data_IF_321508755745
#
_entry.id   IF_321508755745
#
_cell.length_a   1.000
_cell.length_b   1.000
_cell.length_c   1.000
_cell.angle_alpha   90.00
_cell.angle_beta   90.00
_cell.angle_gamma   90.00
#
_symmetry.space_group_name_H-M   'P 1'
#
loop_
_entity.id
_entity.type
_entity.pdbx_description
1 polymer ?
#
# COMPACT_ATOMS: atom_id res chain seq x y z
N UNK A 1 -8.78 52.06 -23.77
CA UNK A 1 -9.54 50.75 -24.11
C UNK A 1 -8.60 49.77 -23.11
N UNK A 2 -8.15 49.71 -22.17
CA UNK A 2 -6.83 48.85 -21.58
C UNK A 2 -8.12 47.73 -21.04
N UNK A 3 -7.53 46.34 -21.74
CA UNK A 3 -8.09 45.20 -21.55
C UNK A 3 -7.40 44.65 -20.26
N UNK A 4 -8.55 44.19 -19.04
CA UNK A 4 -7.97 43.69 -17.92
C UNK A 4 -8.17 42.00 -17.92
N UNK A 5 -6.93 41.97 -18.05
CA UNK A 5 -6.63 40.73 -17.83
C UNK A 5 -7.29 40.19 -16.27
N UNK A 6 -8.18 39.40 -16.18
CA UNK A 6 -8.70 38.95 -15.29
C UNK A 6 -8.00 37.56 -14.85
N UNK A 7 -6.91 38.07 -14.07
CA UNK A 7 -6.24 37.03 -13.53
C UNK A 7 -6.98 35.93 -12.62
N UNK A 8 -7.00 34.86 -13.43
CA UNK A 8 -7.61 33.54 -12.53
C UNK A 8 -6.91 33.32 -11.20
N UNK A 9 -7.23 33.51 -9.75
CA UNK A 9 -6.65 32.94 -8.72
C UNK A 9 -6.11 32.05 -8.34
N UNK A 10 -4.84 32.16 -9.04
CA UNK A 10 -4.15 30.59 -8.50
C UNK A 10 -4.58 29.99 -7.67
N UNK A 11 -5.54 29.05 -8.03
CA UNK A 11 -6.59 28.02 -7.31
C UNK A 11 -5.34 27.04 -6.13
N UNK A 12 -4.68 27.83 -5.42
CA UNK A 12 -3.87 26.92 -4.17
C UNK A 12 -4.35 25.44 -4.06
N UNK A 13 -3.76 24.48 -3.87
CA UNK A 13 -4.11 23.31 -3.52
C UNK A 13 -5.24 23.46 -1.97
N UNK A 14 -5.87 22.66 -1.94
CA UNK A 14 -7.02 22.88 -0.29
C UNK A 14 -5.75 22.10 0.44
N UNK A 15 -5.52 22.98 1.58
CA UNK A 15 -4.68 22.28 2.52
C UNK A 15 -4.89 21.31 3.25
N UNK A 16 -6.07 20.29 3.08
CA UNK A 16 -6.46 19.42 3.34
C UNK A 16 -6.13 18.20 2.20
N UNK A 17 -6.32 18.95 0.78
CA UNK A 17 -5.81 17.72 -0.47
C UNK A 17 -4.27 17.20 -0.42
N UNK A 18 -3.70 18.86 0.17
CA UNK A 18 -1.99 18.60 0.33
C UNK A 18 -1.31 17.91 1.88
N UNK A 19 -2.26 17.92 2.65
CA UNK A 19 -2.13 16.89 3.69
C UNK A 19 -2.12 15.28 3.57
N UNK A 20 -3.35 15.01 2.97
CA UNK A 20 -3.52 13.78 2.72
C UNK A 20 -3.01 13.28 1.36
N UNK A 21 -2.07 13.79 0.80
CA UNK A 21 -1.84 13.36 -0.01
C UNK A 21 -0.21 13.34 0.30
N UNK A 22 0.51 14.10 1.37
CA UNK A 22 1.63 13.82 2.27
C UNK A 22 1.70 12.83 3.01
N UNK A 23 0.66 12.51 3.81
CA UNK A 23 0.21 11.03 4.14
C UNK A 23 0.58 10.59 4.24
N UNK A 24 -0.05 10.20 2.23
CA UNK A 24 -0.33 8.55 1.63
C UNK A 24 0.89 8.27 0.71
N UNK A 25 1.83 9.52 0.33
CA UNK A 25 3.13 9.48 -0.18
C UNK A 25 4.24 8.96 1.22
N UNK A 26 3.95 9.43 2.37
CA UNK A 26 4.82 9.71 2.98
C UNK A 26 4.57 7.72 3.33
N UNK A 27 3.53 7.32 3.96
CA UNK A 27 3.19 6.25 4.74
C UNK A 27 3.62 4.98 3.21
N UNK A 28 3.39 5.45 2.12
CA UNK A 28 3.95 4.53 0.87
C UNK A 28 5.31 4.17 1.14
N UNK A 29 6.44 5.16 1.16
CA UNK A 29 7.71 5.27 0.89
C UNK A 29 7.94 4.38 2.23
N UNK A 30 7.06 4.72 3.41
CA UNK A 30 7.65 4.29 5.08
C UNK A 30 7.22 2.37 4.64
N UNK A 31 6.00 2.23 4.02
CA UNK A 31 5.93 0.46 3.96
C UNK A 31 6.80 0.14 3.33
N UNK A 32 7.83 0.70 1.95
CA UNK A 32 8.83 -0.16 1.60
C UNK A 32 9.93 -0.27 2.34
N UNK A 33 10.28 0.32 2.89
CA UNK A 33 11.35 0.47 3.58
C UNK A 33 11.31 -0.38 5.01
N UNK A 34 10.36 -0.50 5.77
CA UNK A 34 9.90 -1.47 7.06
C UNK A 34 9.86 -2.82 6.36
N UNK A 35 9.10 -2.85 5.34
CA UNK A 35 8.46 -4.93 5.23
C UNK A 35 9.49 -5.42 5.32
N UNK A 36 10.98 -5.29 5.00
CA UNK A 36 11.37 -6.49 5.52
C UNK A 36 12.10 -6.90 7.01
N UNK A 37 11.39 -6.02 7.89
CA UNK A 37 11.22 -6.30 9.16
C UNK A 37 9.73 -7.33 9.83
N UNK A 38 9.94 -8.68 9.51
CA UNK A 38 8.47 -9.16 10.04
C UNK A 38 8.39 -8.84 11.72
N UNK A 39 7.30 -8.36 11.79
CA UNK A 39 6.53 -8.29 12.69
C UNK A 39 5.86 -9.82 13.33
N UNK A 40 5.78 -10.03 14.52
CA UNK A 40 5.22 -10.99 15.32
C UNK A 40 4.03 -10.50 16.46
N UNK A 41 2.72 -11.37 16.40
CA UNK A 41 1.77 -10.75 17.43
C UNK A 41 1.22 -11.88 17.92
N UNK A 42 1.31 -12.21 19.22
CA UNK A 42 0.86 -13.48 19.93
C UNK A 42 -0.90 -12.82 19.70
N UNK A 43 -1.74 -14.31 19.33
CA UNK A 43 -3.11 -14.05 19.37
C UNK A 43 -3.75 -14.97 20.39
N UNK A 44 -4.55 -14.13 20.84
CA UNK A 44 -5.62 -14.82 22.42
C UNK A 44 -6.04 -16.68 21.82
N UNK A 45 -6.11 -16.49 19.83
CA UNK A 45 -6.73 -17.83 19.51
C UNK A 45 -5.96 -18.27 18.33
N UNK A 46 -5.80 -19.58 18.08
CA UNK A 46 -4.46 -20.01 17.14
C UNK A 46 -5.66 -19.80 15.72
N UNK A 47 -4.70 -19.39 14.71
CA UNK A 47 -5.26 -19.59 13.42
C UNK A 47 -4.42 -20.72 12.64
N UNK A 48 -5.78 -21.00 11.80
CA UNK A 48 -5.17 -22.34 10.95
C UNK A 48 -4.52 -21.53 9.93
N UNK A 49 -2.86 -22.54 10.07
CA UNK A 49 -2.04 -22.14 8.82
C UNK A 49 -1.09 -20.92 9.75
N UNK A 50 -1.22 -20.10 10.25
CA UNK A 50 -0.62 -19.21 11.08
C UNK A 50 -0.32 -19.76 12.42
N UNK A 51 -0.73 -20.64 13.31
CA UNK A 51 -0.34 -20.81 14.69
C UNK A 51 -1.21 -20.08 15.56
N UNK A 52 -0.48 -19.88 16.99
CA UNK A 52 -0.91 -18.89 18.01
C UNK A 52 -0.13 -17.45 17.72
N UNK A 53 0.66 -17.34 16.81
CA UNK A 53 1.25 -15.86 16.57
C UNK A 53 1.16 -15.46 14.99
N UNK A 54 0.77 -14.22 15.07
CA UNK A 54 0.40 -13.73 13.70
C UNK A 54 1.23 -13.52 13.18
N UNK A 55 1.71 -13.68 11.99
CA UNK A 55 3.14 -12.76 11.14
C UNK A 55 2.61 -11.76 10.57
N UNK A 56 3.44 -10.51 10.51
CA UNK A 56 3.10 -9.46 9.35
C UNK A 56 4.04 -9.04 8.93
N UNK A 57 4.55 -8.14 7.56
CA UNK A 57 5.88 -7.15 7.20
C UNK A 57 5.48 -6.29 8.33
N UNK A 58 6.28 -5.18 8.58
CA UNK A 58 5.88 -4.28 9.26
C UNK A 58 5.69 -3.12 8.44
N UNK A 59 5.55 -3.16 7.27
CA UNK A 59 4.33 -2.41 6.00
C UNK A 59 3.12 -2.53 6.69
N UNK A 60 2.78 -3.64 7.25
CA UNK A 60 1.63 -3.35 7.67
C UNK A 60 0.77 -2.10 8.38
N UNK A 61 1.69 -1.73 9.33
CA UNK A 61 1.44 -0.04 10.08
C UNK A 61 1.21 0.92 8.91
N UNK A 62 2.01 0.98 8.10
CA UNK A 62 1.82 2.50 7.31
C UNK A 62 0.90 2.15 6.07
N UNK A 63 0.61 0.98 5.89
CA UNK A 63 -0.02 0.51 4.92
C UNK A 63 -1.55 1.01 5.32
N UNK A 64 -2.33 0.69 6.47
CA UNK A 64 -3.41 1.12 7.33
C UNK A 64 -3.86 2.78 6.82
N UNK A 65 -2.70 3.65 7.36
CA UNK A 65 -2.28 5.24 7.27
C UNK A 65 -2.90 5.37 5.66
N UNK A 66 -1.97 4.80 5.19
CA UNK A 66 -1.97 4.71 3.69
C UNK A 66 -3.73 4.43 2.94
N UNK A 67 -4.48 3.92 3.35
CA UNK A 67 -5.25 3.35 2.87
C UNK A 67 -6.57 4.47 3.44
N UNK A 68 -6.40 4.88 4.74
CA UNK A 68 -7.07 5.90 5.46
C UNK A 68 -6.78 7.09 4.85
N UNK A 69 -5.80 7.42 4.57
CA UNK A 69 -5.33 8.88 3.55
C UNK A 69 -6.08 8.32 2.00
N UNK A 70 -5.92 7.48 1.49
CA UNK A 70 -6.62 7.18 0.11
C UNK A 70 -7.98 7.74 0.34
N UNK A 71 -8.52 7.02 1.12
CA UNK A 71 -10.29 6.82 0.89
C UNK A 71 -10.84 8.34 1.54
N UNK A 72 -9.90 9.21 2.77
CA UNK A 72 -10.62 10.39 2.85
C UNK A 72 -10.34 11.34 1.51
N UNK A 73 -9.01 10.76 0.83
CA UNK A 73 -9.02 11.75 -0.39
C UNK A 73 -9.78 11.02 -1.57
N UNK A 74 -10.41 10.18 -1.86
CA UNK A 74 -11.35 10.04 -2.79
C UNK A 74 -12.88 10.39 -2.39
N UNK A 75 -13.01 9.83 -1.08
CA UNK A 75 -14.81 11.22 -0.80
C UNK A 75 -14.36 12.31 -1.07
N UNK A 76 -13.39 12.93 -0.66
CA UNK A 76 -13.05 14.74 -0.76
C UNK A 76 -13.09 15.33 -2.10
N UNK A 77 -12.11 14.60 -2.60
CA UNK A 77 -11.47 15.06 -4.03
C UNK A 77 -11.75 14.33 -5.09
N UNK A 78 -12.80 13.22 -5.62
CA UNK A 78 -12.85 12.41 -6.17
C UNK A 78 -11.78 11.34 -6.78
N UNK A 79 -13.17 10.39 -8.02
CA UNK A 79 -12.26 9.55 -8.64
C UNK A 79 -10.48 9.84 -9.56
N UNK A 80 -10.91 11.02 -9.99
CA UNK A 80 -9.85 11.40 -10.59
C UNK A 80 -8.80 11.71 -9.91
N UNK A 81 -8.67 12.63 -8.88
CA UNK A 81 -8.02 13.10 -8.15
C UNK A 81 -7.19 12.36 -7.46
N UNK A 82 -7.53 10.93 -7.10
CA UNK A 82 -7.39 9.95 -6.07
C UNK A 82 -6.59 8.73 -7.51
N UNK A 83 -6.50 9.19 -8.47
CA UNK A 83 -6.05 8.11 -9.60
C UNK A 83 -4.85 8.60 -9.89
N UNK A 84 -4.77 10.02 -10.01
CA UNK A 84 -3.68 10.76 -9.56
C UNK A 84 -2.76 10.54 -8.83
N UNK A 85 -3.25 10.91 -7.65
CA UNK A 85 -2.29 11.03 -6.31
C UNK A 85 -1.83 9.27 -6.00
N UNK A 86 -2.65 8.44 -6.72
CA UNK A 86 -1.81 7.13 -6.76
C UNK A 86 -0.56 6.50 -7.09
N UNK A 87 -0.90 7.25 -8.69
CA UNK A 87 -0.56 7.01 -9.68
C UNK A 87 1.48 7.86 -9.95
N UNK A 88 1.26 8.87 -8.97
CA UNK A 88 2.37 9.80 -8.26
C UNK A 88 3.04 9.13 -7.63
N UNK A 89 2.36 8.74 -6.56
CA UNK A 89 2.87 7.67 -5.59
C UNK A 89 3.46 6.42 -5.90
N UNK A 90 3.28 5.91 -6.68
CA UNK A 90 3.34 4.67 -7.16
C UNK A 90 4.66 5.01 -7.81
N UNK A 91 4.74 6.06 -8.96
CA UNK A 91 6.16 6.57 -9.48
C UNK A 91 6.98 7.20 -8.00
N UNK A 92 6.68 7.55 -6.97
CA UNK A 92 7.96 8.10 -5.65
C UNK A 92 8.52 6.34 -5.81
N UNK A 93 7.96 5.29 -5.83
CA UNK A 93 8.74 4.31 -5.14
C UNK A 93 9.86 3.88 -5.89
N UNK A 94 9.60 4.39 -7.57
CA UNK A 94 11.25 4.26 -8.31
C UNK A 94 12.09 5.46 -7.54
N UNK A 95 11.83 6.96 -7.39
CA UNK A 95 12.61 7.55 -6.80
C UNK A 95 13.18 6.98 -5.35
N UNK A 96 12.21 6.53 -4.61
CA UNK A 96 12.90 5.81 -3.27
C UNK A 96 13.63 4.79 -3.24
N UNK A 97 13.46 4.21 -4.51
CA UNK A 97 14.60 2.93 -5.32
C UNK A 97 15.92 3.65 -5.50
N UNK A 98 15.45 4.21 -6.46
CA UNK A 98 16.90 5.25 -7.17
C UNK A 98 17.68 6.06 -5.52
N UNK A 99 17.41 6.51 -4.76
CA UNK A 99 17.93 7.48 -3.82
C UNK A 99 18.66 6.20 -2.46
N UNK A 100 17.75 5.24 -2.32
CA UNK A 100 18.51 4.16 -1.93
C UNK A 100 19.80 3.35 -2.24
N UNK A 101 19.35 3.25 -3.31
CA UNK A 101 20.81 2.19 -4.02
C UNK A 101 21.96 3.26 -4.42
N UNK A 102 21.56 4.61 -4.58
CA UNK A 102 22.69 5.22 -5.38
C UNK A 102 23.33 5.38 -3.36
N UNK A 103 22.64 5.37 -2.34
CA UNK A 103 23.37 5.57 -0.74
C UNK A 103 23.87 4.29 -0.25
N UNK A 104 23.81 3.36 -0.72
CA UNK A 104 24.37 1.74 -1.13
C UNK A 104 25.37 1.61 -1.85
N UNK A 105 25.21 2.63 -3.03
CA UNK A 105 26.94 2.26 -4.17
C UNK A 105 27.76 3.09 -3.63
N UNK A 106 27.31 4.50 -3.09
CA UNK A 106 28.22 5.55 -2.35
C UNK A 106 29.79 4.86 -1.41
N UNK A 107 30.61 5.33 -1.67
CA UNK A 107 31.38 5.24 -1.04
C UNK A 107 31.42 5.38 0.49
N UNK A 108 31.51 3.97 1.77
CA UNK A 108 31.37 4.41 2.94
C UNK A 108 32.29 5.22 3.78
N UNK A 109 32.04 5.79 4.72
CA UNK A 109 32.79 6.76 5.89
C UNK A 109 33.26 5.74 6.82
N UNK A 110 34.60 5.41 7.15
CA UNK A 110 34.93 4.97 8.48
C UNK A 110 34.21 4.33 9.82
N UNK A 111 33.26 5.89 9.90
CA UNK A 111 32.79 6.26 11.08
C UNK A 111 30.91 5.66 10.92
N UNK A 112 31.14 5.24 9.65
CA UNK A 112 29.49 5.09 9.31
C UNK A 112 29.28 3.51 9.72
N UNK A 113 27.51 3.13 9.66
CA UNK A 113 27.26 1.84 9.54
C UNK A 113 28.01 1.04 9.06
N UNK A 114 28.04 -0.19 9.44
CA UNK A 114 28.80 -1.31 7.81
C UNK A 114 27.74 -1.24 7.24
N UNK A 115 28.68 -1.20 5.63
CA UNK A 115 27.86 -1.04 4.28
C UNK A 115 27.39 -2.30 4.49
N UNK A 116 27.70 -3.29 4.56
CA UNK A 116 26.94 -4.83 4.11
C UNK A 116 25.32 -5.11 4.41
N UNK A 117 25.58 -4.66 6.11
CA UNK A 117 24.40 -4.62 7.03
C UNK A 117 23.17 -3.29 6.51
N UNK A 118 23.88 -2.06 5.79
CA UNK A 118 22.87 -1.06 5.51
C UNK A 118 22.40 -2.13 4.31
N UNK A 119 23.25 -2.24 3.36
CA UNK A 119 23.00 -2.98 1.44
C UNK A 119 21.35 -3.82 2.24
N UNK A 120 22.04 -4.94 3.28
CA UNK A 120 21.22 -6.35 3.60
C UNK A 120 19.66 -5.28 4.00
N UNK A 121 19.82 -4.54 4.84
CA UNK A 121 18.34 -4.00 4.99
C UNK A 121 17.32 -3.09 3.84
N UNK A 122 18.05 -2.13 4.02
CA UNK A 122 18.05 -1.12 2.73
C UNK A 122 17.69 -1.93 1.14
N UNK A 123 18.15 -2.30 0.89
CA UNK A 123 18.30 -2.99 -0.87
C UNK A 123 16.96 -4.17 -0.63
N UNK A 124 16.51 -5.27 0.28
CA UNK A 124 15.74 -5.47 0.66
C UNK A 124 14.42 -4.94 -0.10
N UNK A 125 14.01 -3.65 0.27
CA UNK A 125 13.08 -2.36 -0.88
C UNK A 125 12.85 -3.28 -1.82
N UNK A 126 13.86 -3.11 -2.69
CA UNK A 126 13.89 -3.29 -4.14
C UNK A 126 12.58 -5.07 -4.59
N UNK A 127 12.58 -6.27 -3.60
CA UNK A 127 11.96 -6.82 -3.76
C UNK A 127 10.72 -6.66 -3.21
N UNK A 128 10.60 -5.59 -2.39
CA UNK A 128 9.36 -5.10 -1.92
C UNK A 128 8.35 -4.57 -2.92
N UNK A 129 9.00 -3.67 -3.65
CA UNK A 129 8.57 -3.01 -4.49
C UNK A 129 8.42 -3.66 -5.97
N UNK A 130 9.16 -4.41 -6.17
CA UNK A 130 9.24 -5.53 -7.48
C UNK A 130 8.03 -7.19 -6.95
N UNK A 131 7.54 -7.20 -6.05
CA UNK A 131 6.64 -8.20 -5.24
C UNK A 131 5.67 -7.50 -5.40
N UNK A 132 5.32 -6.00 -5.35
CA UNK A 132 4.28 -5.09 -4.83
C UNK A 132 3.63 -5.01 -6.35
N UNK A 133 4.42 -4.61 -7.30
CA UNK A 133 4.22 -4.66 -8.86
C UNK A 133 3.51 -5.53 -9.66
N UNK A 134 4.06 -6.70 -9.22
CA UNK A 134 3.62 -8.19 -9.80
C UNK A 134 1.96 -8.42 -9.32
N UNK A 135 2.23 -8.21 -8.14
CA UNK A 135 0.92 -8.32 -7.14
C UNK A 135 -0.04 -7.64 -7.74
N UNK A 136 0.42 -6.36 -7.76
CA UNK A 136 -0.47 -5.29 -8.05
C UNK A 136 -1.15 -5.52 -9.64
N UNK A 137 -0.36 -5.76 -11.07
CA UNK A 137 -0.31 -5.93 -12.22
C UNK A 137 -1.75 -6.84 -12.01
N UNK A 138 -1.24 -8.37 -11.30
CA UNK A 138 -2.07 -9.46 -11.86
C UNK A 138 -3.65 -9.28 -10.81
N UNK A 139 -3.25 -8.89 -9.24
CA UNK A 139 -4.70 -8.24 -8.39
C UNK A 139 -5.90 -7.69 -8.84
N UNK A 140 -5.58 -6.18 -9.59
CA UNK A 140 -6.09 -5.26 -10.27
C UNK A 140 -6.88 -5.69 -11.27
N UNK A 141 -6.16 -6.51 -12.48
CA UNK A 141 -6.69 -7.32 -13.59
C UNK A 141 -8.25 -8.37 -13.29
N UNK A 142 -7.46 -9.36 -11.90
CA UNK A 142 -8.54 -10.03 -11.60
C UNK A 142 -9.50 -9.42 -10.80
N UNK A 143 -9.61 -8.24 -10.28
CA UNK A 143 -10.28 -7.74 -9.37
C UNK A 143 -11.50 -7.36 -10.70
N UNK A 144 -11.75 -6.59 -11.43
CA UNK A 144 -12.12 -6.20 -12.51
C UNK A 144 -12.62 -7.36 -13.22
N UNK A 145 -12.17 -8.56 -13.44
CA UNK A 145 -12.93 -9.57 -14.53
C UNK A 145 -13.37 -10.15 -12.99
N UNK A 146 -13.43 -10.68 -11.61
CA UNK A 146 -14.16 -11.31 -10.65
C UNK A 146 -15.63 -10.44 -10.85
N UNK A 147 -15.37 -8.76 -10.41
CA UNK A 147 -16.42 -7.89 -10.44
C UNK A 147 -17.11 -7.98 -11.60
N UNK A 148 -16.85 -8.21 -12.82
CA UNK A 148 -17.51 -7.81 -14.02
C UNK A 148 -18.60 -9.43 -14.70
N UNK A 149 -18.05 -10.45 -13.99
CA UNK A 149 -18.34 -12.03 -14.02
C UNK A 149 -19.72 -11.58 -12.98
N UNK A 150 -19.46 -11.65 -12.20
CA UNK A 150 -20.49 -11.60 -10.97
C UNK A 150 -21.83 -10.67 -11.44
N UNK A 151 -21.26 -9.36 -11.97
CA UNK A 151 -22.12 -8.56 -12.22
C UNK A 151 -23.13 -8.75 -13.20
N UNK A 152 -22.33 -9.78 -14.50
CA UNK A 152 -23.26 -10.45 -15.11
C UNK A 152 -24.24 -11.45 -15.06
N UNK A 153 -23.43 -12.12 -14.31
CA UNK A 153 -24.37 -13.38 -13.45
C UNK A 153 -25.37 -12.72 -12.56
N UNK A 154 -25.04 -11.75 -12.10
CA UNK A 154 -26.51 -11.25 -11.24
C UNK A 154 -27.44 -10.67 -11.74
N UNK A 155 -27.77 -9.82 -12.94
CA UNK A 155 -28.31 -8.68 -13.57
C UNK A 155 -27.91 -7.47 -13.58
N UNK A 156 -26.85 -7.56 -12.29
CA UNK A 156 -26.31 -5.94 -11.78
C UNK A 156 -26.80 -5.89 -10.48
N UNK A 157 -27.80 -6.93 -9.73
CA UNK A 157 -28.76 -6.28 -8.59
C UNK A 157 -27.90 -6.50 -7.42
N UNK A 158 -26.76 -7.27 -7.23
CA UNK A 158 -25.73 -7.69 -5.86
C UNK A 158 -24.99 -6.72 -5.88
N UNK A 159 -25.09 -5.77 -5.87
CA UNK A 159 -23.70 -4.81 -5.41
C UNK A 159 -22.50 -5.11 -4.57
N UNK A 160 -23.01 -5.37 -3.50
CA UNK A 160 -22.24 -6.03 -2.25
C UNK A 160 -21.42 -7.40 -2.70
N UNK A 161 -22.30 -8.31 -3.50
CA UNK A 161 -21.34 -10.09 -3.75
C UNK A 161 -20.43 -9.39 -4.39
N UNK A 162 -20.34 -8.50 -5.91
CA UNK A 162 -19.51 -8.30 -6.59
C UNK A 162 -18.49 -7.48 -5.83
N UNK A 163 -18.85 -6.02 -4.65
CA UNK A 163 -17.72 -5.59 -4.60
C UNK A 163 -16.45 -6.46 -3.12
N UNK A 164 -17.02 -7.34 -2.52
CA UNK A 164 -16.87 -8.52 -1.71
C UNK A 164 -16.16 -9.75 -2.52
N UNK A 165 -16.69 -10.19 -2.80
CA UNK A 165 -15.72 -11.18 -3.52
C UNK A 165 -14.70 -10.66 -4.71
N UNK A 166 -15.18 -9.86 -4.86
CA UNK A 166 -13.83 -9.39 -6.36
C UNK A 166 -12.39 -9.09 -5.02
N UNK A 167 -12.78 -8.20 -4.28
CA UNK A 167 -11.99 -7.57 -3.09
C UNK A 167 -11.41 -8.88 -2.26
N UNK A 168 -12.49 -9.65 -1.84
CA UNK A 168 -11.55 -10.63 -1.46
C UNK A 168 -10.61 -11.88 -2.10
N UNK A 169 -10.62 -11.95 -3.36
CA UNK A 169 -9.99 -12.89 -4.33
C UNK A 169 -9.00 -12.23 -4.59
N UNK A 170 -9.20 -10.81 -5.09
CA UNK A 170 -8.38 -10.17 -5.63
C UNK A 170 -6.82 -9.69 -4.14
N UNK A 171 -7.70 -9.60 -3.01
CA UNK A 171 -6.38 -9.21 -2.22
C UNK A 171 -5.52 -11.01 -1.75
N UNK A 172 -6.97 -11.78 -1.82
CA UNK A 172 -5.76 -12.92 -1.64
C UNK A 172 -4.53 -13.52 -2.89
N UNK A 173 -4.79 -13.08 -3.53
CA UNK A 173 -4.06 -13.38 -5.17
C UNK A 173 -2.86 -12.47 -4.88
N UNK A 174 -2.99 -10.93 -4.53
CA UNK A 174 -2.46 -9.87 -4.36
C UNK A 174 -1.19 -10.27 -3.01
N UNK A 175 -1.44 -10.63 -1.82
CA UNK A 175 -0.75 -11.16 -0.79
C UNK A 175 -0.04 -12.30 -1.03
N UNK A 176 -0.71 -13.48 -2.03
CA UNK A 176 0.07 -14.57 -2.17
C UNK A 176 1.17 -14.38 -2.93
N UNK A 177 1.44 -13.38 -4.15
CA UNK A 177 2.24 -13.01 -4.94
C UNK A 177 3.04 -12.23 -4.43
N UNK A 178 2.60 -11.01 -3.80
CA UNK A 178 3.95 -10.27 -2.98
C UNK A 178 4.25 -11.18 -2.19
N UNK A 179 3.69 -12.21 -1.08
CA UNK A 179 5.07 -12.63 -0.30
C UNK A 179 5.90 -13.43 -1.10
N UNK A 180 5.07 -14.29 -1.72
CA UNK A 180 6.18 -14.93 -2.54
C UNK A 180 7.43 -14.57 -3.13
N UNK A 181 7.00 -13.71 -4.25
CA UNK A 181 7.73 -12.94 -4.62
C UNK A 181 9.15 -11.84 -3.74
N UNK A 182 8.72 -10.87 -3.07
CA UNK A 182 9.26 -10.28 -2.34
C UNK A 182 10.29 -10.77 -1.07
N UNK A 183 9.86 -12.02 -0.63
CA UNK A 183 10.39 -12.94 0.85
C UNK A 183 11.09 -14.10 0.44
N UNK A 184 10.34 -14.68 -1.00
CA UNK A 184 11.18 -15.96 -1.06
C UNK A 184 11.60 -16.04 -2.67
N UNK A 185 11.22 -15.82 -3.50
CA UNK A 185 11.67 -15.94 -4.94
C UNK A 185 12.58 -14.77 -5.48
N UNK A 186 12.86 -13.74 -4.84
CA UNK A 186 13.69 -12.87 -5.08
C UNK A 186 14.92 -12.52 -4.41
N UNK A 187 14.84 -12.84 -3.50
CA UNK A 187 16.23 -13.66 -1.82
C UNK A 187 16.69 -14.39 -2.61
N UNK A 188 15.81 -15.64 -3.17
CA UNK A 188 16.48 -16.84 -3.64
C UNK A 188 17.59 -17.02 -4.85
N UNK A 189 16.63 -15.92 -5.73
CA UNK A 189 17.36 -15.75 -7.03
C UNK A 189 18.01 -14.55 -7.28
N UNK A 190 18.64 -13.42 -6.48
CA UNK A 190 18.52 -11.88 -6.65
C UNK A 190 19.80 -12.08 -6.09
N UNK A 191 19.60 -12.76 -4.39
CA UNK A 191 20.70 -12.82 -3.58
C UNK A 191 20.50 -11.35 -2.51
N UNK A 192 19.50 -10.34 -2.86
CA UNK A 192 18.84 -9.19 -1.79
C UNK A 192 17.83 -9.47 -1.39
N UNK A 193 18.11 -8.67 0.11
CA UNK A 193 17.58 -9.01 1.22
C UNK A 193 17.18 -10.25 2.17
N UNK A 194 16.67 -10.73 2.82
CA UNK A 194 16.63 -11.74 3.69
C UNK A 194 15.69 -13.11 3.16
N UNK A 195 16.44 -13.87 3.76
CA UNK A 195 15.31 -15.44 2.76
C UNK A 195 14.88 -15.88 3.89
N UNK A 196 13.25 -15.80 3.99
CA UNK A 196 12.47 -16.11 5.35
C UNK A 196 12.58 -17.66 4.81
N UNK A 197 11.83 -18.67 6.14
CA UNK A 197 12.38 -19.83 5.90
C UNK A 197 10.48 -19.66 5.51
N UNK A 198 9.91 -21.14 4.80
CA UNK A 198 9.00 -20.89 4.27
C UNK A 198 7.57 -21.19 5.01
N UNK A 199 7.36 -21.42 6.38
CA UNK A 199 6.65 -21.52 6.97
C UNK A 199 6.49 -20.01 7.72
N UNK A 200 7.07 -19.25 7.46
CA UNK A 200 6.72 -18.09 7.68
C UNK A 200 6.56 -17.20 6.57
N UNK A 201 7.02 -17.85 5.39
CA UNK A 201 6.23 -17.12 4.22
C UNK A 201 4.83 -17.59 4.31
N UNK A 202 4.21 -18.68 4.78
CA UNK A 202 3.00 -18.98 4.71
C UNK A 202 2.33 -18.26 5.65
N UNK A 203 2.97 -18.07 6.50
CA UNK A 203 2.46 -17.33 8.13
C UNK A 203 2.08 -16.28 7.76
N UNK A 204 3.17 -15.51 6.72
CA UNK A 204 2.61 -14.13 6.35
C UNK A 204 1.78 -13.80 5.18
N UNK A 205 1.36 -14.67 4.55
CA UNK A 205 0.41 -14.88 3.72
C UNK A 205 -0.96 -14.97 4.55
N UNK A 206 -1.15 -16.00 5.35
CA UNK A 206 -2.29 -15.84 5.94
C UNK A 206 -2.62 -14.44 7.05
N UNK A 207 -1.48 -13.93 7.75
CA UNK A 207 -1.11 -12.75 8.66
C UNK A 207 -1.65 -11.85 7.72
N UNK A 208 -1.06 -11.57 6.64
CA UNK A 208 -2.02 -10.28 5.75
C UNK A 208 -2.91 -10.23 5.00
N UNK A 209 -3.26 -11.21 4.66
CA UNK A 209 -4.57 -11.65 4.38
C UNK A 209 -5.90 -11.47 5.06
N UNK A 210 -5.25 -11.48 6.35
CA UNK A 210 -6.78 -11.35 7.62
C UNK A 210 -6.71 -10.00 7.64
N UNK A 211 -5.36 -9.29 8.23
CA UNK A 211 -5.01 -8.39 8.55
C UNK A 211 -6.20 -6.84 7.14
N UNK A 212 -5.50 -7.47 6.08
CA UNK A 212 -6.44 -6.16 4.84
C UNK A 212 -7.72 -6.62 4.88
N UNK A 213 -8.70 -7.65 5.11
CA UNK A 213 -9.94 -7.74 5.76
C UNK A 213 -10.46 -7.34 6.77
N UNK A 214 -9.57 -7.40 7.81
CA UNK A 214 -10.12 -6.15 8.68
C UNK A 214 -9.60 -4.84 8.80
N UNK A 215 -8.90 -4.44 7.89
CA UNK A 215 -8.72 -3.15 7.63
C UNK A 215 -10.11 -2.55 7.32
N UNK A 216 -10.38 -3.16 6.12
CA UNK A 216 -11.74 -3.18 4.70
C UNK A 216 -12.71 -3.10 5.72
N UNK A 217 -13.08 -3.94 6.32
CA UNK A 217 -14.18 -3.71 7.81
C UNK A 217 -14.09 -2.55 8.61
N UNK A 218 -12.77 -2.33 9.57
CA UNK A 218 -12.79 -1.00 10.19
C UNK A 218 -12.47 0.21 9.66
N UNK A 219 -12.07 0.03 8.32
CA UNK A 219 -12.35 1.47 7.17
C UNK A 219 -13.53 2.43 7.26
N UNK A 220 -14.67 1.44 6.73
CA UNK A 220 -15.95 2.27 6.77
C UNK A 220 -16.40 3.20 7.74
N UNK A 221 -16.21 2.29 9.12
CA UNK A 221 -16.52 4.07 9.92
C UNK A 221 -15.44 5.02 10.37
N UNK A 222 -14.68 5.15 10.05
CA UNK A 222 -13.67 6.16 10.40
C UNK A 222 -13.27 7.11 9.44
N UNK A 223 -13.54 6.76 8.24
CA UNK A 223 -13.67 7.65 6.98
C UNK A 223 -15.02 8.25 6.99
N UNK A 224 -16.13 7.70 7.57
CA UNK A 224 -17.22 9.08 7.90
C UNK A 224 -17.11 10.01 8.45
N UNK A 225 -16.45 9.79 9.47
CA UNK A 225 -15.78 10.72 10.91
C UNK A 225 -15.09 11.87 10.45
N UNK A 226 -13.86 11.15 9.71
CA UNK A 226 -12.79 12.94 9.08
C UNK A 226 -13.32 13.21 7.82
N UNK A 227 -14.16 12.45 6.93
CA UNK A 227 -14.39 13.31 5.94
C UNK A 227 -15.68 14.49 6.50
N UNK A 228 -16.10 13.91 7.30
CA UNK A 228 -17.25 15.29 8.13
C UNK A 228 -16.52 15.77 8.98
N UNK A 229 -15.53 16.00 9.30
CA UNK A 229 -14.42 16.68 10.06
C UNK A 229 -13.83 17.66 9.08
N UNK A 230 -13.49 17.39 7.97
CA UNK A 230 -12.83 18.02 6.72
C UNK A 230 -13.31 19.08 6.19
N UNK A 231 -15.34 18.51 5.68
CA UNK A 231 -16.09 19.21 4.92
C UNK A 231 -16.67 20.40 6.04
N UNK A 232 -16.50 20.37 7.20
CA UNK A 232 -16.95 21.42 7.98
C UNK A 232 -15.74 22.42 7.91
N UNK A 233 -14.57 22.05 7.83
CA UNK A 233 -13.53 23.25 7.18
C UNK A 233 -13.50 23.76 6.01
N UNK A 234 -13.33 22.88 5.42
CA UNK A 234 -13.42 23.67 4.15
C UNK A 234 -14.77 23.08 3.02
N UNK A 235 -15.74 24.24 3.13
CA UNK A 235 -17.07 23.61 2.37
C UNK A 235 -16.57 23.73 1.00
N UNK A 236 -17.49 22.84 0.21
CA UNK A 236 -17.47 22.85 -0.75
C UNK A 236 -17.47 24.00 -1.85
N UNK A 237 -16.43 24.90 -2.67
CA UNK A 237 -16.51 26.36 -3.68
C UNK A 237 -17.20 25.72 -4.73
#
# INVERSE_FOLDING_TARGET
>A
MAETVERRPKSTAPPGAVALAGIFVASLATAQLTAAKVLAFELPVSVPLAGPELTLPGAALAIAVMFFASDCYAELYGKRATQVLVNVAFAMNFLVLALVWSTILAPAAPSSIDPGTFALVLGASTNIVAGSLVAYLVSQNLDVVVFHAIREATDGEMLWLRNVASTATSQLVDTVIFVSIAFWILPQTVGIGPQLPGAVVVSLVVGQYLLKLLIAVLDTPFVYLVTGAIRRTEPAA
#
